data_IF_404143021977
#
_entry.id   IF_404143021977
#
_cell.length_a   1.000
_cell.length_b   1.000
_cell.length_c   1.000
_cell.angle_alpha   90.00
_cell.angle_beta   90.00
_cell.angle_gamma   90.00
#
_symmetry.space_group_name_H-M   'P 1'
#
loop_
_entity.id
_entity.type
_entity.pdbx_description
1 polymer ?
#
# COMPACT_ATOMS: atom_id res chain seq x y z
N UNK A 1 10.71 28.22 -16.75
CA UNK A 1 10.62 26.94 -16.06
C UNK A 1 9.67 26.16 -16.72
N UNK A 2 9.19 25.50 -17.32
CA UNK A 2 7.56 24.99 -17.88
C UNK A 2 6.63 24.46 -16.76
N UNK A 3 5.39 24.47 -16.56
CA UNK A 3 5.29 24.07 -15.68
C UNK A 3 4.88 22.35 -15.89
N UNK A 4 5.72 21.69 -14.87
CA UNK A 4 5.34 20.25 -15.26
C UNK A 4 4.28 19.58 -14.85
N UNK A 5 3.12 19.28 -16.31
CA UNK A 5 2.39 18.86 -16.15
C UNK A 5 2.14 17.62 -14.62
N UNK A 6 1.06 17.85 -14.33
CA UNK A 6 0.75 16.78 -13.02
C UNK A 6 -0.38 15.96 -13.43
N UNK A 7 -0.08 14.84 -13.62
CA UNK A 7 -0.73 13.72 -13.84
C UNK A 7 -1.44 12.98 -12.80
N UNK A 8 -2.91 13.30 -12.74
CA UNK A 8 -3.75 12.86 -11.89
C UNK A 8 -3.60 11.22 -11.61
N UNK A 9 -3.52 10.48 -10.87
CA UNK A 9 -3.66 9.20 -10.45
C UNK A 9 -3.86 9.16 -9.09
N UNK A 10 -4.50 8.13 -8.87
CA UNK A 10 -4.57 7.08 -7.69
C UNK A 10 -4.83 5.40 -7.90
N UNK A 11 -4.88 5.07 -6.63
CA UNK A 11 -5.22 3.57 -6.92
C UNK A 11 -6.37 3.23 -8.04
N UNK A 12 -6.53 1.92 -8.93
CA UNK A 12 -6.77 1.89 -10.14
C UNK A 12 -7.75 0.17 -9.22
N UNK A 13 -9.48 0.75 -10.10
CA UNK A 13 -9.79 -0.25 -9.62
C UNK A 13 -9.60 -1.99 -9.06
N UNK A 14 -10.01 -2.39 -8.59
CA UNK A 14 -9.11 -3.56 -8.38
C UNK A 14 -10.68 -5.30 -7.98
N UNK A 15 -11.11 -5.58 -9.30
CA UNK A 15 -12.16 -6.88 -9.22
C UNK A 15 -12.14 -7.91 -8.24
N UNK A 16 -10.92 -8.05 -7.40
CA UNK A 16 -11.21 -9.29 -6.17
C UNK A 16 -11.90 -8.02 -4.78
N UNK A 17 -12.19 -6.88 -5.37
CA UNK A 17 -12.67 -5.66 -3.81
C UNK A 17 -13.82 -4.97 -4.37
N UNK A 18 -15.02 -5.68 -5.05
CA UNK A 18 -15.78 -4.95 -5.84
C UNK A 18 -17.06 -4.54 -4.83
N UNK A 19 -16.87 -4.41 -3.71
CA UNK A 19 -17.95 -3.81 -3.00
C UNK A 19 -17.36 -2.47 -2.49
N UNK A 20 -19.01 -1.63 -1.79
CA UNK A 20 -18.50 -0.44 -0.84
C UNK A 20 -17.07 -0.56 0.36
N UNK A 21 -17.52 -1.97 0.69
CA UNK A 21 -15.87 -2.42 2.03
C UNK A 21 -14.57 -2.21 1.50
N UNK A 22 -14.01 -1.56 1.38
CA UNK A 22 -12.63 -1.05 0.77
C UNK A 22 -11.56 -1.71 1.86
N UNK A 23 -11.91 -1.93 2.79
CA UNK A 23 -10.66 -1.85 4.19
C UNK A 23 -9.55 -3.36 3.46
N UNK A 24 -10.22 -4.32 2.70
CA UNK A 24 -9.36 -5.24 2.76
C UNK A 24 -8.24 -5.09 1.23
N UNK A 25 -8.81 -4.16 0.40
CA UNK A 25 -7.91 -4.02 -0.59
C UNK A 25 -6.63 -2.58 -0.20
N UNK A 26 -6.97 -1.95 0.89
CA UNK A 26 -6.46 -1.22 1.45
C UNK A 26 -5.22 -2.50 2.46
N UNK A 27 -5.96 -3.05 3.16
CA UNK A 27 -5.66 -3.79 4.20
C UNK A 27 -3.89 -5.41 3.19
N UNK A 28 -4.69 -5.65 2.09
CA UNK A 28 -3.86 -6.44 1.56
C UNK A 28 -2.89 -5.59 0.89
N UNK A 29 -3.08 -4.71 -0.39
CA UNK A 29 -2.03 -3.63 -0.38
C UNK A 29 -0.87 -3.69 0.52
N UNK A 30 -1.02 -3.16 1.42
CA UNK A 30 0.00 -3.09 2.46
C UNK A 30 0.50 -4.07 2.94
N UNK A 31 0.09 -5.55 2.94
CA UNK A 31 0.72 -6.51 3.30
C UNK A 31 1.75 -6.97 2.09
N UNK A 32 0.53 -6.95 0.70
CA UNK A 32 1.60 -7.15 -0.48
C UNK A 32 2.96 -6.50 -0.51
N UNK A 33 2.82 -5.04 -0.61
CA UNK A 33 4.20 -3.78 -0.47
C UNK A 33 5.38 -4.70 -0.01
N UNK A 34 4.83 -4.97 1.85
CA UNK A 34 6.39 -5.51 3.12
C UNK A 34 6.27 -6.77 2.44
N UNK A 35 5.81 -8.02 1.46
CA UNK A 35 5.85 -8.95 1.17
C UNK A 35 6.80 -8.95 0.10
N UNK A 36 6.54 -8.25 -0.96
CA UNK A 36 7.30 -7.41 -2.20
C UNK A 36 8.76 -7.43 -1.59
N UNK A 37 8.65 -6.47 -0.81
CA UNK A 37 9.76 -5.93 -0.64
C UNK A 37 11.00 -7.07 0.66
N UNK A 38 10.58 -7.86 0.97
CA UNK A 38 11.17 -8.86 2.03
C UNK A 38 11.63 -10.12 0.30
N UNK A 39 10.69 -10.34 -0.53
CA UNK A 39 11.10 -11.24 -1.59
C UNK A 39 12.23 -10.37 -2.58
N UNK A 40 11.91 -9.71 -2.62
CA UNK A 40 12.43 -8.98 -4.30
C UNK A 40 13.52 -7.38 -3.60
N UNK A 41 13.68 -7.58 -2.48
CA UNK A 41 14.72 -6.39 -2.11
C UNK A 41 13.64 -4.66 -1.59
N UNK A 42 14.59 -4.19 -0.69
CA UNK A 42 13.86 -2.83 -0.37
C UNK A 42 14.05 -2.08 -1.70
N UNK A 43 13.13 -1.52 -1.92
CA UNK A 43 13.26 -0.08 -3.20
C UNK A 43 13.04 -1.06 -4.39
N UNK A 44 12.66 -2.11 -4.75
CA UNK A 44 12.81 -2.81 -6.16
C UNK A 44 11.19 -2.02 -6.42
N UNK A 45 10.97 -1.59 -8.13
CA UNK A 45 9.72 -0.58 -8.58
C UNK A 45 9.07 -1.40 -8.46
N UNK A 46 8.93 -2.77 -8.50
CA UNK A 46 7.87 -3.64 -8.77
C UNK A 46 6.93 -3.40 -7.73
N UNK A 47 7.84 -3.24 -6.51
CA UNK A 47 6.61 -3.16 -5.14
C UNK A 47 5.84 -1.32 -5.52
N UNK A 48 6.08 -0.82 -6.05
CA UNK A 48 5.73 0.88 -6.00
C UNK A 48 4.73 0.56 -6.19
N UNK A 49 3.51 -0.12 -6.83
CA UNK A 49 2.50 -0.48 -7.32
C UNK A 49 2.01 -0.58 -6.01
N UNK A 50 1.74 -1.29 -5.27
CA UNK A 50 1.39 -1.62 -3.92
C UNK A 50 1.37 -0.48 -2.83
N UNK A 51 2.82 -0.09 -2.94
CA UNK A 51 2.70 1.21 -2.10
C UNK A 51 2.27 2.21 -2.04
N UNK A 52 1.90 2.74 -3.59
CA UNK A 52 0.90 3.65 -4.25
C UNK A 52 -0.27 2.90 -3.65
N UNK A 53 -0.89 2.41 -3.51
CA UNK A 53 -2.06 1.60 -3.56
C UNK A 53 -2.72 2.08 -2.26
N UNK A 54 -1.46 1.22 -1.31
CA UNK A 54 -2.05 1.45 0.28
C UNK A 54 -1.99 2.93 0.67
N UNK A 55 -1.08 3.81 0.21
CA UNK A 55 -0.53 5.26 0.28
C UNK A 55 -2.07 5.99 0.14
N UNK A 56 -2.63 5.63 -0.93
CA UNK A 56 -4.10 6.61 -1.72
C UNK A 56 -5.70 5.69 -1.35
N UNK A 57 -5.34 5.31 -0.15
CA UNK A 57 -6.55 3.80 0.30
C UNK A 57 -6.90 4.34 2.14
N UNK A 58 -5.60 3.68 2.35
CA UNK A 58 -5.45 3.29 3.68
C UNK A 58 -5.42 4.63 4.68
N UNK A 59 -6.28 5.10 5.68
CA UNK A 59 -6.30 5.78 6.94
C UNK A 59 -5.11 6.00 7.15
N UNK A 60 -4.20 6.76 7.19
CA UNK A 60 -2.50 7.25 7.55
C UNK A 60 -2.70 6.69 9.44
N UNK A 61 -3.31 6.48 9.80
CA UNK A 61 -3.49 6.26 11.11
C UNK A 61 -3.49 4.84 11.62
N UNK A 62 -3.86 4.06 10.60
CA UNK A 62 -3.90 2.52 10.11
C UNK A 62 -2.61 2.02 9.75
N UNK A 63 -1.89 2.88 9.12
CA UNK A 63 -0.45 2.24 8.39
C UNK A 63 0.83 2.38 9.21
N UNK A 64 0.69 4.05 10.32
CA UNK A 64 0.97 4.08 11.51
C UNK A 64 1.22 2.86 12.46
N UNK A 65 -0.22 2.28 12.90
CA UNK A 65 -0.64 1.36 13.92
C UNK A 65 0.27 0.13 13.21
N UNK A 66 0.41 -0.17 12.22
CA UNK A 66 0.75 -1.49 11.50
C UNK A 66 2.40 -1.37 11.10
N UNK A 67 2.86 -0.37 11.04
CA UNK A 67 4.13 -0.20 10.73
C UNK A 67 4.84 0.05 12.48
N UNK A 68 4.14 0.26 13.56
CA UNK A 68 4.49 0.28 14.74
C UNK A 68 4.57 -1.33 15.21
N UNK A 69 3.65 -2.13 14.82
CA UNK A 69 3.05 -3.52 15.01
C UNK A 69 4.63 -4.10 14.35
N UNK A 70 5.01 -3.83 12.84
CA UNK A 70 5.82 -4.90 12.58
C UNK A 70 7.49 -4.86 13.11
N UNK A 71 7.43 -3.20 13.25
CA UNK A 71 9.06 -2.68 14.08
C UNK A 71 8.84 -3.21 15.31
N UNK A 72 7.79 -3.98 15.90
CA UNK A 72 8.11 -4.27 17.50
C UNK A 72 8.22 -6.13 17.64
N UNK A 73 8.08 -6.49 15.99
CA UNK A 73 8.05 -7.77 16.07
C UNK A 73 6.88 -8.71 16.60
N UNK A 74 5.41 -8.04 16.31
CA UNK A 74 4.32 -8.35 17.03
C UNK A 74 3.51 -9.41 15.90
N UNK A 75 4.05 -10.54 16.17
CA UNK A 75 2.96 -11.43 15.35
C UNK A 75 1.93 -11.54 15.61
N UNK A 76 1.40 -10.89 14.69
CA UNK A 76 -0.46 -11.22 14.17
C UNK A 76 -0.96 -12.77 13.99
N UNK A 77 -0.59 -13.66 14.98
CA UNK A 77 -1.04 -14.77 14.79
C UNK A 77 -2.35 -14.92 14.85
#
# INVERSE_FOLDING_TARGET
MAPKEIELKTAPFDPRFPNTNQTLYCYQSYIDFHRCEKVKGPGAEVCAYFKRCYQSMCPNAWVEKWDTQREQDIKLD
#
